data_IF_259134798100
#
_entry.id   IF_259134798100
#
_cell.length_a   1.000
_cell.length_b   1.000
_cell.length_c   1.000
_cell.angle_alpha   90.00
_cell.angle_beta   90.00
_cell.angle_gamma   90.00
#
_symmetry.space_group_name_H-M   'P 1'
#
loop_
_entity.id
_entity.type
_entity.pdbx_description
1 polymer ?
#
# COMPACT_ATOMS: atom_id res chain seq x y z
N UNK A 1 27.17 54.15 68.90
CA UNK A 1 27.80 53.00 67.85
C UNK A 1 27.77 53.10 66.66
N UNK A 2 28.30 53.13 65.91
CA UNK A 2 27.69 53.14 63.96
C UNK A 2 28.11 51.68 63.95
N UNK A 3 26.49 51.56 62.87
CA UNK A 3 27.16 49.96 61.84
C UNK A 3 26.67 50.41 60.40
N UNK A 4 27.27 49.78 59.61
CA UNK A 4 27.43 50.47 58.06
C UNK A 4 26.46 50.16 57.09
N UNK A 5 26.04 51.10 56.52
CA UNK A 5 25.26 50.74 55.10
C UNK A 5 25.82 50.35 53.99
N UNK A 6 24.45 48.94 53.84
CA UNK A 6 25.24 47.96 52.63
C UNK A 6 24.92 48.70 51.57
N UNK A 7 25.88 48.64 50.55
CA UNK A 7 25.83 49.00 49.43
C UNK A 7 25.19 48.12 48.29
N UNK A 8 24.21 48.00 48.43
CA UNK A 8 23.43 47.31 46.86
C UNK A 8 23.84 47.18 45.95
N UNK A 9 24.76 46.46 45.51
CA UNK A 9 25.42 46.67 44.09
C UNK A 9 24.78 45.76 42.97
N UNK A 10 23.88 46.78 42.35
CA UNK A 10 23.26 46.11 40.92
C UNK A 10 24.10 44.76 39.93
N UNK A 11 24.02 44.14 40.07
CA UNK A 11 24.46 42.81 39.26
C UNK A 11 23.47 42.66 38.25
N UNK A 12 24.09 43.52 36.67
CA UNK A 12 23.36 43.31 35.53
C UNK A 12 24.00 42.22 34.91
N UNK A 13 23.42 40.99 35.09
CA UNK A 13 23.77 39.75 34.21
C UNK A 13 23.32 39.47 32.71
N UNK A 14 24.28 39.63 32.00
CA UNK A 14 24.06 39.26 30.22
C UNK A 14 23.69 37.73 29.86
N UNK A 15 22.49 37.67 30.56
CA UNK A 15 22.11 36.38 30.33
C UNK A 15 21.11 36.20 29.05
N UNK A 16 20.97 37.18 28.10
CA UNK A 16 20.22 37.23 27.44
C UNK A 16 20.31 36.57 25.73
N UNK A 17 21.91 36.60 25.72
CA UNK A 17 22.54 36.67 23.97
C UNK A 17 22.31 34.72 23.81
N UNK A 18 22.75 34.47 24.18
CA UNK A 18 22.47 33.02 24.10
C UNK A 18 21.40 31.89 23.80
N UNK A 19 20.16 32.31 24.52
CA UNK A 19 18.90 31.12 24.79
C UNK A 19 18.08 31.42 22.86
N UNK A 20 18.77 32.60 22.05
CA UNK A 20 17.72 32.21 20.40
C UNK A 20 18.51 30.86 20.12
N UNK A 21 20.09 30.86 19.61
CA UNK A 21 20.26 30.06 18.95
C UNK A 21 19.62 28.02 19.42
N UNK A 22 19.44 28.26 20.86
CA UNK A 22 19.45 26.57 21.38
C UNK A 22 18.08 26.45 20.98
N UNK A 23 17.26 27.27 21.20
CA UNK A 23 15.84 26.75 21.04
C UNK A 23 15.54 26.89 19.60
N UNK A 24 16.16 27.45 18.79
CA UNK A 24 16.22 27.20 17.04
C UNK A 24 16.50 25.64 16.69
N UNK A 25 17.53 25.33 17.29
CA UNK A 25 18.23 24.03 16.95
C UNK A 25 17.14 22.78 17.83
N UNK A 26 16.63 23.35 19.13
CA UNK A 26 15.34 22.05 19.33
C UNK A 26 13.84 21.65 18.40
N UNK A 27 13.80 23.12 17.86
CA UNK A 27 12.56 22.97 17.35
C UNK A 27 12.42 22.11 15.91
N UNK A 28 14.18 22.11 15.25
CA UNK A 28 14.13 21.33 14.15
C UNK A 28 13.53 19.62 14.27
N UNK A 29 14.00 19.26 15.48
CA UNK A 29 14.06 18.00 16.16
C UNK A 29 12.75 17.40 15.93
N UNK A 30 11.43 18.31 16.09
CA UNK A 30 10.10 17.60 16.68
C UNK A 30 9.65 17.03 15.72
N UNK A 31 9.35 16.87 14.25
CA UNK A 31 8.54 16.63 13.46
C UNK A 31 8.93 14.79 13.38
N UNK A 32 10.45 14.61 13.27
CA UNK A 32 10.32 12.84 13.37
C UNK A 32 9.61 12.04 14.57
N UNK A 33 9.15 12.97 15.80
CA UNK A 33 8.73 12.19 16.55
C UNK A 33 7.20 12.15 16.43
N UNK A 34 6.41 13.06 15.69
CA UNK A 34 5.44 12.86 15.15
C UNK A 34 4.77 11.83 14.16
N UNK A 35 5.93 10.99 13.47
CA UNK A 35 5.50 10.10 12.68
C UNK A 35 5.30 8.81 13.15
N UNK A 36 5.27 8.61 14.23
CA UNK A 36 5.66 6.93 14.69
C UNK A 36 3.96 6.20 14.88
N UNK A 37 3.02 7.14 14.28
CA UNK A 37 1.70 6.50 14.75
C UNK A 37 1.13 5.45 13.37
N UNK A 38 1.14 4.12 13.36
CA UNK A 38 0.12 3.78 12.51
C UNK A 38 -0.64 4.21 11.81
N UNK A 39 -0.59 4.53 10.74
CA UNK A 39 -2.04 5.04 9.85
C UNK A 39 -3.52 4.26 10.26
N UNK A 40 -4.26 5.40 10.56
CA UNK A 40 -5.91 4.64 10.84
C UNK A 40 -6.08 3.42 10.41
N UNK A 41 -6.51 2.45 10.42
CA UNK A 41 -7.23 1.40 9.27
C UNK A 41 -8.43 2.33 9.18
N UNK A 42 -8.37 1.91 7.49
CA UNK A 42 -9.64 2.34 6.64
C UNK A 42 -10.40 0.91 6.22
N UNK A 43 -11.09 0.79 6.77
CA UNK A 43 -11.73 -0.78 6.94
C UNK A 43 -13.29 -0.05 5.92
N UNK A 44 -13.23 -0.79 4.80
CA UNK A 44 -14.54 -1.24 4.27
C UNK A 44 -16.11 -1.86 4.88
N UNK A 45 -15.09 -3.14 5.80
CA UNK A 45 -16.13 -3.74 6.57
C UNK A 45 -15.27 -4.71 7.96
N UNK A 46 -15.60 -4.81 8.90
CA UNK A 46 -14.96 -5.80 9.87
C UNK A 46 -13.54 -5.06 10.11
N UNK A 47 -12.79 -6.39 10.69
CA UNK A 47 -11.25 -6.49 10.64
C UNK A 47 -10.51 -6.39 9.55
N UNK A 48 -10.53 -6.94 8.59
CA UNK A 48 -9.64 -7.46 7.33
C UNK A 48 -9.72 -6.44 6.14
N UNK A 49 -10.95 -5.69 5.93
CA UNK A 49 -11.50 -5.58 4.25
C UNK A 49 -11.18 -4.40 4.45
N UNK A 50 -9.47 -4.03 4.46
CA UNK A 50 -8.96 -2.66 4.04
C UNK A 50 -7.46 -2.43 4.80
N UNK A 51 -6.81 -1.23 3.92
CA UNK A 51 -5.37 -0.92 4.29
C UNK A 51 -5.29 -0.72 6.00
N UNK A 52 -4.54 -1.03 6.62
CA UNK A 52 -4.26 -0.72 7.96
C UNK A 52 -5.00 -1.48 8.92
N UNK A 53 -5.93 -2.68 8.39
CA UNK A 53 -6.20 -3.70 9.56
C UNK A 53 -6.17 -3.94 10.81
N UNK A 54 -7.00 -4.55 11.17
CA UNK A 54 -6.98 -4.70 12.74
C UNK A 54 -6.37 -6.07 13.11
N UNK A 55 -5.95 -6.74 12.10
CA UNK A 55 -4.76 -8.36 12.23
C UNK A 55 -4.01 -7.61 14.15
N UNK A 56 -3.76 -8.98 14.70
CA UNK A 56 -4.89 -9.96 14.53
C UNK A 56 -5.78 -10.32 15.25
N UNK A 57 -6.73 -9.50 15.44
CA UNK A 57 -8.41 -10.13 15.69
C UNK A 57 -8.85 -10.79 15.01
N UNK A 58 -9.96 -11.60 15.43
CA UNK A 58 -10.12 -12.69 14.67
C UNK A 58 -11.39 -12.29 13.84
N UNK A 59 -11.77 -12.69 12.60
CA UNK A 59 -12.80 -12.25 11.24
C UNK A 59 -14.19 -12.14 11.93
N UNK A 60 -15.03 -11.67 12.01
CA UNK A 60 -16.03 -11.32 12.76
C UNK A 60 -17.47 -11.60 12.03
N UNK A 61 -17.11 -12.24 10.50
CA UNK A 61 -18.35 -12.89 9.54
C UNK A 61 -17.29 -13.73 8.53
N UNK A 62 -18.07 -14.14 7.34
CA UNK A 62 -17.81 -14.34 5.93
C UNK A 62 -16.56 -14.01 5.31
N UNK A 63 -17.39 -12.43 5.66
CA UNK A 63 -16.45 -11.22 4.32
C UNK A 63 -15.11 -11.28 4.92
N UNK A 64 -15.32 -10.64 6.22
CA UNK A 64 -13.94 -10.10 6.75
C UNK A 64 -12.71 -11.70 7.15
N UNK A 65 -13.72 -13.30 6.86
CA UNK A 65 -12.97 -14.25 6.94
C UNK A 65 -11.87 -13.86 5.40
N UNK A 66 -13.35 -14.04 4.40
CA UNK A 66 -12.41 -13.82 3.38
C UNK A 66 -11.53 -12.69 2.93
N UNK A 67 -11.57 -11.74 3.41
CA UNK A 67 -10.94 -10.43 3.55
C UNK A 67 -8.86 -10.69 4.55
N UNK A 68 -9.18 -11.67 5.64
CA UNK A 68 -8.04 -12.54 6.43
C UNK A 68 -7.51 -13.17 5.34
N UNK A 69 -8.08 -14.50 4.78
CA UNK A 69 -7.42 -15.19 3.71
C UNK A 69 -6.57 -14.42 2.31
N UNK A 70 -7.42 -13.36 2.18
CA UNK A 70 -6.56 -12.67 1.05
C UNK A 70 -4.91 -11.88 1.85
N UNK A 71 -5.20 -10.90 2.97
CA UNK A 71 -3.93 -10.60 3.63
C UNK A 71 -2.96 -11.74 3.86
N UNK A 72 -3.60 -12.63 4.29
CA UNK A 72 -2.42 -14.13 4.63
C UNK A 72 -2.13 -14.32 3.66
N UNK A 73 -2.69 -14.39 2.36
CA UNK A 73 -1.55 -14.77 0.79
C UNK A 73 -1.31 -13.89 0.62
N UNK A 74 -0.58 -12.03 0.84
CA UNK A 74 -0.39 -11.64 0.47
C UNK A 74 1.51 -11.76 1.24
N UNK A 75 2.64 -11.68 0.93
CA UNK A 75 3.86 -12.18 1.13
C UNK A 75 3.99 -10.63 2.07
N UNK A 76 4.69 -10.83 3.22
CA UNK A 76 4.49 -9.49 4.22
C UNK A 76 4.97 -8.45 3.90
N UNK A 77 4.48 -7.66 4.22
CA UNK A 77 5.32 -5.71 3.00
C UNK A 77 5.18 -6.04 1.92
N UNK A 78 4.62 -6.80 1.12
CA UNK A 78 4.47 -7.27 -0.43
C UNK A 78 2.98 -6.99 -0.94
N UNK A 79 2.91 -6.96 -2.18
CA UNK A 79 1.32 -6.79 -2.69
C UNK A 79 0.98 -7.97 -3.00
N UNK A 80 -0.39 -8.61 -2.88
CA UNK A 80 -1.10 -9.59 -3.24
C UNK A 80 -0.24 -9.65 -5.06
N UNK A 81 -0.77 -11.18 -5.17
CA UNK A 81 -0.32 -11.58 -6.65
C UNK A 81 -2.05 -11.71 -7.11
N UNK A 82 -1.91 -11.89 -8.59
CA UNK A 82 -3.36 -11.68 -9.14
C UNK A 82 -4.27 -12.95 -8.92
N UNK A 83 -3.59 -13.88 -8.75
CA UNK A 83 -4.33 -15.25 -8.09
C UNK A 83 -4.91 -14.96 -6.30
N UNK A 84 -3.84 -14.11 -5.42
CA UNK A 84 -4.73 -13.84 -4.48
C UNK A 84 -5.93 -12.62 -4.71
N UNK A 85 -5.96 -12.04 -5.41
CA UNK A 85 -7.07 -11.29 -5.89
C UNK A 85 -8.02 -11.67 -6.19
N UNK A 86 -7.88 -12.58 -7.36
CA UNK A 86 -9.18 -13.11 -7.76
C UNK A 86 -9.94 -14.48 -6.81
N UNK A 87 -8.93 -14.59 -5.75
CA UNK A 87 -9.31 -15.65 -4.91
C UNK A 87 -10.67 -14.80 -4.25
N UNK A 88 -10.10 -13.49 -3.76
CA UNK A 88 -11.17 -12.84 -2.69
C UNK A 88 -11.85 -12.23 -3.76
N UNK A 89 -12.20 -11.77 -5.00
CA UNK A 89 -13.08 -11.63 -5.69
C UNK A 89 -14.23 -12.95 -5.62
N UNK A 90 -13.45 -14.08 -6.09
CA UNK A 90 -14.54 -15.49 -6.21
C UNK A 90 -15.36 -15.84 -4.85
N UNK A 91 -14.43 -15.30 -3.79
CA UNK A 91 -15.03 -15.51 -2.47
C UNK A 91 -16.37 -14.52 -2.16
N UNK A 92 -16.02 -13.50 -2.41
CA UNK A 92 -16.41 -12.13 -1.76
C UNK A 92 -18.09 -12.24 -2.93
N UNK A 93 -17.99 -12.60 -4.52
CA UNK A 93 -19.24 -12.52 -5.01
C UNK A 93 -20.10 -14.14 -4.76
N UNK A 94 -19.61 -15.14 -3.81
CA UNK A 94 -20.56 -15.96 -3.32
C UNK A 94 -21.34 -15.57 -2.35
N UNK A 95 -20.75 -14.64 -1.16
CA UNK A 95 -21.21 -13.88 -0.30
C UNK A 95 -22.39 -13.25 -0.76
N UNK A 96 -21.66 -11.88 -1.65
CA UNK A 96 -23.01 -11.32 -2.40
C UNK A 96 -24.17 -12.07 -2.56
N UNK A 97 -23.85 -13.12 -3.59
CA UNK A 97 -25.66 -13.92 -4.15
C UNK A 97 -26.24 -14.63 -3.05
N UNK A 98 -25.46 -14.75 -1.86
CA UNK A 98 -26.32 -15.40 -0.73
C UNK A 98 -27.58 -15.01 0.05
N UNK A 99 -28.63 -15.51 -0.08
CA UNK A 99 -29.89 -14.70 0.58
C UNK A 99 -29.67 -15.08 1.95
N UNK A 100 -28.73 -15.82 2.55
CA UNK A 100 -29.03 -16.42 3.50
C UNK A 100 -28.35 -15.14 4.40
N UNK A 101 -27.32 -14.00 3.61
CA UNK A 101 -26.84 -13.03 4.37
C UNK A 101 -27.51 -12.44 4.72
N UNK A 102 -26.98 -11.35 5.21
CA UNK A 102 -28.09 -9.48 5.93
C UNK A 102 -27.87 -8.91 4.37
N UNK A 103 -28.10 -7.87 3.91
CA UNK A 103 -28.33 -7.55 2.91
C UNK A 103 -27.12 -6.35 2.78
N UNK A 104 -26.82 -5.48 4.19
CA UNK A 104 -25.20 -4.57 4.54
C UNK A 104 -24.31 -5.91 3.91
N UNK A 105 -24.38 -7.08 4.88
CA UNK A 105 -23.39 -7.69 4.56
C UNK A 105 -23.09 -8.10 3.03
N UNK A 106 -24.39 -8.29 2.01
CA UNK A 106 -24.15 -8.59 0.34
C UNK A 106 -24.00 -7.14 -0.34
N UNK A 107 -24.21 -6.37 -0.09
CA UNK A 107 -23.44 -5.26 -0.41
C UNK A 107 -21.99 -4.71 -0.13
N UNK A 108 -21.93 -4.28 0.71
CA UNK A 108 -20.32 -4.80 1.05
C UNK A 108 -19.75 -5.84 0.35
N UNK A 109 -20.30 -6.98 0.30
CA UNK A 109 -19.40 -8.37 -0.51
C UNK A 109 -19.54 -7.55 -1.96
N UNK A 110 -20.40 -7.26 -1.90
CA UNK A 110 -20.77 -7.10 -4.12
C UNK A 110 -19.25 -5.96 -4.17
N UNK A 111 -19.41 -5.26 -3.45
CA UNK A 111 -18.08 -3.63 -3.64
C UNK A 111 -16.65 -4.23 -3.43
N UNK A 112 -16.38 -5.23 -2.27
CA UNK A 112 -15.31 -5.97 -2.20
C UNK A 112 -14.92 -6.86 -3.46
N UNK A 113 -15.76 -7.63 -4.00
CA UNK A 113 -15.39 -8.20 -5.07
C UNK A 113 -15.18 -7.40 -5.96
N UNK A 114 -15.77 -6.51 -6.80
CA UNK A 114 -15.65 -5.67 -7.46
C UNK A 114 -14.12 -4.78 -7.45
N UNK A 115 -13.88 -4.55 -6.01
CA UNK A 115 -12.53 -3.78 -6.16
C UNK A 115 -11.66 -4.73 -5.83
N UNK A 116 -11.93 -5.99 -5.68
CA UNK A 116 -10.52 -7.04 -5.50
C UNK A 116 -10.57 -7.21 -7.43
N UNK A 117 -11.52 -6.99 -8.05
CA UNK A 117 -11.04 -7.85 -9.53
C UNK A 117 -10.15 -6.38 -10.23
N UNK A 118 -10.41 -5.03 -9.64
CA UNK A 118 -9.21 -4.10 -9.94
C UNK A 118 -8.59 -3.57 -9.44
N UNK A 119 -8.29 -4.43 -7.97
CA UNK A 119 -6.73 -4.30 -7.45
C UNK A 119 -5.43 -4.35 -8.66
N UNK A 120 -4.67 -3.76 -8.08
CA UNK A 120 -3.20 -3.69 -8.74
C UNK A 120 -2.45 -5.57 -8.68
N UNK A 121 -1.76 -6.07 -9.08
CA UNK A 121 -0.94 -7.00 -9.10
C UNK A 121 0.30 -6.98 -8.78
N UNK A 122 1.15 -7.41 -7.74
CA UNK A 122 2.42 -7.29 -8.04
C UNK A 122 3.40 -7.46 -9.10
N UNK A 123 2.83 -8.08 -9.91
CA UNK A 123 3.41 -8.28 -11.38
C UNK A 123 3.25 -6.91 -12.39
N UNK A 124 2.12 -6.58 -12.14
CA UNK A 124 1.05 -5.36 -12.99
C UNK A 124 2.42 -4.36 -12.62
N UNK A 125 2.13 -3.88 -10.98
CA UNK A 125 3.00 -2.60 -10.57
C UNK A 125 4.66 -2.82 -11.11
N UNK A 126 5.03 -3.78 -11.31
CA UNK A 126 6.14 -4.35 -11.47
C UNK A 126 6.35 -3.74 -12.78
N UNK A 127 5.93 -3.89 -13.64
CA UNK A 127 5.78 -3.64 -15.22
C UNK A 127 5.88 -2.37 -15.44
N UNK A 128 4.73 -1.51 -14.73
CA UNK A 128 4.04 -0.30 -15.05
C UNK A 128 5.75 0.78 -15.30
N UNK A 129 5.28 1.37 -16.21
CA UNK A 129 6.96 2.12 -17.00
C UNK A 129 6.53 2.85 -15.50
N UNK A 130 8.29 2.90 -15.10
CA UNK A 130 8.70 4.33 -14.29
C UNK A 130 8.48 5.26 -15.44
N UNK A 131 8.19 6.42 -14.80
CA UNK A 131 7.86 7.79 -15.40
C UNK A 131 9.56 8.07 -15.96
N UNK A 132 10.24 7.90 -16.57
CA UNK A 132 11.63 8.29 -16.38
C UNK A 132 11.62 9.75 -15.84
N UNK A 133 12.47 9.98 -14.56
CA UNK A 133 12.20 10.99 -13.76
C UNK A 133 13.53 12.29 -14.81
N UNK A 134 13.01 13.50 -14.97
CA UNK A 134 13.40 14.22 -15.61
C UNK A 134 14.37 14.91 -15.11
N UNK A 135 15.53 13.96 -14.81
CA UNK A 135 17.03 14.79 -14.26
C UNK A 135 17.70 13.74 -14.95
N UNK A 136 18.71 15.14 -16.11
CA UNK A 136 19.86 14.59 -16.01
C UNK A 136 20.05 14.09 -17.98
N UNK A 137 19.47 14.92 -18.70
CA UNK A 137 20.34 15.29 -19.97
C UNK A 137 21.23 16.58 -20.24
N UNK A 138 22.20 16.77 -19.82
CA UNK A 138 23.05 17.38 -20.75
C UNK A 138 24.51 16.30 -21.15
N UNK A 139 23.87 16.09 -21.83
CA UNK A 139 24.52 15.08 -22.40
C UNK A 139 25.36 15.92 -23.60
N UNK A 140 26.60 16.08 -23.57
CA UNK A 140 27.71 16.84 -24.97
C UNK A 140 27.43 15.30 -26.00
N UNK A 141 26.34 15.63 -27.23
CA UNK A 141 26.73 15.54 -27.94
C UNK A 141 28.57 14.89 -28.57
N UNK A 142 28.98 14.45 -28.66
CA UNK A 142 29.84 13.72 -29.63
C UNK A 142 29.85 11.97 -30.13
N UNK A 143 29.35 12.13 -31.35
CA UNK A 143 29.09 11.00 -31.98
C UNK A 143 30.53 9.68 -31.77
N UNK A 144 29.63 8.46 -31.97
CA UNK A 144 30.54 7.75 -33.00
C UNK A 144 29.86 6.60 -33.39
N UNK A 145 29.81 6.47 -34.98
CA UNK A 145 28.95 5.00 -35.40
C UNK A 145 29.17 4.21 -35.25
N UNK A 146 28.68 3.17 -34.69
CA UNK A 146 28.82 1.97 -34.21
C UNK A 146 27.67 0.55 -35.24
N UNK A 147 28.17 0.03 -36.05
CA UNK A 147 27.47 -0.47 -37.27
C UNK A 147 26.70 -1.57 -37.01
N UNK A 148 25.06 -1.59 -37.20
CA UNK A 148 24.52 -2.92 -36.59
C UNK A 148 24.89 -4.43 -37.13
N UNK A 149 23.94 -5.26 -36.11
CA UNK A 149 23.86 -6.59 -36.26
C UNK A 149 22.60 -7.11 -35.58
N UNK A 150 21.68 -7.37 -36.62
CA UNK A 150 20.36 -7.75 -36.35
C UNK A 150 20.89 -9.57 -36.20
N UNK A 151 20.56 -9.70 -35.03
CA UNK A 151 20.23 -11.59 -34.89
C UNK A 151 19.24 -11.66 -34.57
N UNK A 152 18.28 -12.25 -35.82
CA UNK A 152 17.33 -12.89 -35.76
C UNK A 152 17.09 -13.74 -34.74
N UNK A 153 15.74 -13.91 -34.16
CA UNK A 153 15.48 -14.84 -33.01
C UNK A 153 14.78 -15.93 -33.83
N UNK A 154 14.30 -17.38 -33.37
CA UNK A 154 13.74 -18.00 -34.36
C UNK A 154 12.25 -18.00 -33.82
N UNK A 155 11.25 -18.58 -34.76
CA UNK A 155 9.69 -18.30 -34.37
C UNK A 155 9.67 -19.41 -33.85
N UNK A 156 8.59 -19.16 -32.29
CA UNK A 156 8.29 -19.95 -30.95
C UNK A 156 7.05 -20.89 -32.00
N UNK A 157 7.31 -22.14 -31.42
CA UNK A 157 6.07 -22.67 -32.45
C UNK A 157 4.39 -22.92 -31.03
N UNK A 158 3.23 -22.48 -31.91
CA UNK A 158 2.04 -22.82 -31.44
C UNK A 158 1.36 -24.11 -30.41
N UNK A 159 1.37 -23.74 -29.23
CA UNK A 159 0.84 -24.88 -28.50
C UNK A 159 -0.58 -24.25 -28.67
N UNK A 160 -1.19 -25.43 -29.33
CA UNK A 160 -2.46 -25.85 -29.62
C UNK A 160 -3.05 -26.32 -27.98
N UNK A 161 -4.03 -25.08 -27.91
CA UNK A 161 -4.99 -25.43 -26.34
C UNK A 161 -6.11 -26.25 -28.01
N UNK A 162 -6.82 -27.45 -27.09
CA UNK A 162 -8.25 -27.50 -28.05
C UNK A 162 -8.79 -27.86 -26.14
N UNK A 163 -9.52 -27.47 -26.05
CA UNK A 163 -10.92 -26.79 -24.60
C UNK A 163 -11.36 -28.07 -25.54
N UNK A 164 -12.05 -29.32 -24.45
CA UNK A 164 -12.53 -30.28 -24.71
C UNK A 164 -14.54 -29.60 -25.01
N UNK A 165 -15.12 -30.11 -25.45
CA UNK A 165 -16.86 -29.61 -25.33
C UNK A 165 -17.40 -29.32 -24.44
N UNK A 166 -18.10 -28.46 -23.87
CA UNK A 166 -19.31 -29.29 -22.86
C UNK A 166 -20.47 -30.31 -23.21
N UNK A 167 -20.61 -31.19 -22.08
CA UNK A 167 -21.16 -32.35 -22.29
C UNK A 167 -22.39 -31.73 -22.27
N UNK A 168 -23.65 -31.76 -23.58
CA UNK A 168 -24.68 -31.90 -23.69
C UNK A 168 -25.29 -33.03 -22.61
N UNK A 169 -26.10 -32.65 -21.45
CA UNK A 169 -27.02 -33.42 -21.00
C UNK A 169 -28.53 -33.26 -21.59
N UNK A 170 -28.56 -34.14 -22.39
CA UNK A 170 -30.01 -34.25 -22.81
C UNK A 170 -30.85 -34.90 -21.56
N UNK A 171 -32.12 -34.78 -22.04
CA UNK A 171 -33.14 -35.27 -20.47
C UNK A 171 -33.06 -34.55 -19.33
N UNK A 172 -34.26 -33.75 -18.70
CA UNK A 172 -35.58 -34.28 -18.60
C UNK A 172 -37.00 -33.56 -18.78
N UNK A 173 -38.40 -33.74 -19.42
CA UNK A 173 -39.38 -33.12 -19.46
C UNK A 173 -39.52 -31.75 -19.48
#
# INVERSE_FOLDING_TARGET
MRLPRIILSKTTSPRTAFAVPLVLACGLAAPALAQSGRPPALLIHGNYCGPGNNAPLPPIDALDAACARHDACTPRGGMATAACNARLQREAELIARDPRQPEDLRDAAGFVAFAAGLMPSRRQVARAPFPASPMATKSLATGSLATGSVTTAPPARPVGHTLPAPAIDEDDE
#
